data_IF_180179665698
#
_entry.id   IF_180179665698
#
_cell.length_a   1.000
_cell.length_b   1.000
_cell.length_c   1.000
_cell.angle_alpha   90.00
_cell.angle_beta   90.00
_cell.angle_gamma   90.00
#
_symmetry.space_group_name_H-M   'P 1'
#
loop_
_entity.id
_entity.type
_entity.pdbx_description
1 polymer ?
#
# COMPACT_ATOMS: atom_id res chain seq x y z
N UNK A 1 57.52 -4.81 -47.07
CA UNK A 1 56.82 -5.14 -46.36
C UNK A 1 55.62 -5.87 -46.13
N UNK A 2 55.86 -7.55 -45.81
CA UNK A 2 54.94 -8.37 -45.96
C UNK A 2 54.21 -8.59 -44.68
N UNK A 3 52.87 -9.09 -44.32
CA UNK A 3 52.43 -9.64 -43.53
C UNK A 3 50.83 -10.37 -44.06
N UNK A 4 50.97 -11.30 -44.01
CA UNK A 4 50.01 -12.37 -45.50
C UNK A 4 48.46 -12.21 -44.53
N UNK A 5 47.81 -12.18 -45.37
CA UNK A 5 45.93 -12.69 -45.38
C UNK A 5 46.36 -14.49 -45.71
N UNK A 6 45.87 -14.38 -44.70
CA UNK A 6 45.48 -16.60 -44.50
C UNK A 6 44.42 -17.19 -43.85
N UNK A 7 43.19 -17.28 -44.07
CA UNK A 7 42.93 -18.21 -44.33
C UNK A 7 42.08 -19.23 -43.02
N UNK A 8 40.61 -19.39 -43.31
CA UNK A 8 40.50 -20.88 -43.91
C UNK A 8 39.12 -21.17 -42.36
N UNK A 9 38.27 -21.88 -43.24
CA UNK A 9 36.95 -22.24 -42.79
C UNK A 9 37.59 -23.43 -41.53
N UNK A 10 36.32 -23.95 -41.01
CA UNK A 10 36.30 -25.11 -40.04
C UNK A 10 35.30 -25.46 -39.02
N UNK A 11 34.05 -25.80 -39.86
CA UNK A 11 33.03 -26.89 -38.88
C UNK A 11 33.46 -27.60 -37.97
N UNK A 12 32.93 -28.08 -37.10
CA UNK A 12 33.25 -29.85 -36.38
C UNK A 12 32.75 -29.59 -35.19
N UNK A 13 32.03 -29.69 -34.66
CA UNK A 13 31.18 -30.92 -33.11
C UNK A 13 32.00 -31.07 -32.70
N UNK A 14 31.45 -30.60 -31.08
CA UNK A 14 31.12 -31.86 -30.24
C UNK A 14 31.94 -31.82 -28.88
N UNK A 15 31.07 -30.97 -28.14
CA UNK A 15 31.12 -31.29 -26.59
C UNK A 15 30.01 -30.96 -25.67
N UNK A 16 28.93 -31.56 -25.33
CA UNK A 16 27.91 -31.43 -24.20
C UNK A 16 28.57 -32.78 -23.33
N UNK A 17 28.46 -32.36 -21.87
CA UNK A 17 29.26 -32.72 -21.12
C UNK A 17 29.61 -31.44 -19.69
N UNK A 18 29.08 -32.58 -18.39
CA UNK A 18 28.31 -31.60 -17.54
C UNK A 18 29.12 -30.86 -16.62
N UNK A 19 29.01 -29.73 -16.07
CA UNK A 19 29.07 -29.33 -14.65
C UNK A 19 28.82 -27.92 -15.00
N UNK A 20 28.22 -27.21 -13.45
CA UNK A 20 28.16 -26.15 -13.03
C UNK A 20 27.33 -24.87 -13.41
N UNK A 21 26.11 -25.17 -12.84
CA UNK A 21 25.20 -23.91 -12.94
C UNK A 21 25.16 -23.18 -12.37
N UNK A 22 25.97 -21.89 -12.27
CA UNK A 22 25.33 -20.43 -11.56
C UNK A 22 25.52 -19.45 -12.42
N UNK A 23 24.32 -18.95 -12.94
CA UNK A 23 23.65 -18.07 -12.59
C UNK A 23 23.51 -16.60 -12.96
N UNK A 24 22.63 -16.45 -13.96
CA UNK A 24 22.95 -15.17 -14.25
C UNK A 24 22.91 -13.78 -13.75
N UNK A 25 23.54 -12.84 -13.87
CA UNK A 25 23.08 -11.36 -13.29
C UNK A 25 21.77 -10.97 -13.36
N UNK A 26 21.16 -11.95 -12.14
CA UNK A 26 19.76 -11.08 -12.12
C UNK A 26 19.63 -9.64 -11.42
N UNK A 27 19.31 -9.11 -11.98
CA UNK A 27 18.58 -7.30 -11.76
C UNK A 27 17.60 -7.37 -10.79
N UNK A 28 17.31 -8.26 -10.02
CA UNK A 28 16.41 -8.27 -9.25
C UNK A 28 16.96 -8.43 -7.48
N UNK A 29 17.63 -7.51 -6.98
CA UNK A 29 17.48 -7.43 -5.52
C UNK A 29 16.50 -6.51 -5.26
N UNK A 30 15.43 -6.74 -4.71
CA UNK A 30 14.96 -6.01 -3.58
C UNK A 30 13.24 -4.94 -3.56
N UNK A 31 12.73 -5.36 -4.69
CA UNK A 31 11.34 -4.74 -4.59
C UNK A 31 10.90 -6.25 -4.42
N UNK A 32 10.09 -6.44 -2.78
CA UNK A 32 9.13 -7.20 -2.58
C UNK A 32 7.97 -6.83 -3.41
N UNK A 33 7.24 -7.95 -4.38
CA UNK A 33 5.90 -7.98 -4.43
C UNK A 33 5.20 -7.85 -3.62
N UNK A 34 4.52 -6.24 -3.32
CA UNK A 34 3.98 -5.58 -2.20
C UNK A 34 2.99 -6.51 -2.96
N UNK A 35 2.67 -7.57 -1.37
CA UNK A 35 1.50 -8.67 -0.89
C UNK A 35 -0.12 -7.84 -0.97
N UNK A 36 -0.37 -7.44 -1.78
CA UNK A 36 -2.02 -6.30 -2.11
C UNK A 36 -2.60 -7.12 -0.78
N UNK A 37 -2.76 -6.11 0.00
CA UNK A 37 -3.66 -6.57 1.12
C UNK A 37 -4.97 -6.95 0.93
N UNK A 38 -5.10 -8.12 1.49
CA UNK A 38 -6.49 -8.71 0.54
C UNK A 38 -7.58 -8.46 1.34
N UNK A 39 -8.44 -7.13 1.14
CA UNK A 39 -9.22 -6.91 1.51
C UNK A 39 -10.16 -7.08 0.70
N UNK A 40 -11.39 -7.33 0.60
CA UNK A 40 -12.31 -7.60 -0.33
C UNK A 40 -12.77 -6.36 -1.34
N UNK A 41 -13.15 -6.04 -2.55
CA UNK A 41 -13.72 -5.16 -3.20
C UNK A 41 -14.91 -4.59 -2.37
N UNK A 42 -14.83 -2.98 -2.32
CA UNK A 42 -16.06 -2.62 -1.45
C UNK A 42 -17.66 -3.42 -2.19
N UNK A 43 -18.60 -2.88 -1.25
CA UNK A 43 -19.52 -3.42 -1.77
C UNK A 43 -20.31 -2.46 -2.63
N UNK A 44 -21.11 -2.67 -3.71
CA UNK A 44 -21.98 -1.84 -4.34
C UNK A 44 -22.79 -0.73 -3.98
N UNK A 45 -22.08 0.61 -3.79
CA UNK A 45 -22.73 1.71 -2.99
C UNK A 45 -22.03 2.04 -1.87
N UNK A 46 -21.36 0.96 -1.26
CA UNK A 46 -20.26 1.53 -0.26
C UNK A 46 -19.69 2.75 -0.03
N UNK A 47 -19.75 3.69 0.82
CA UNK A 47 -18.53 4.98 1.10
C UNK A 47 -17.20 3.55 1.72
N UNK A 48 -16.15 3.46 1.26
CA UNK A 48 -14.90 2.92 1.77
C UNK A 48 -14.00 4.12 2.07
N UNK A 49 -13.91 4.16 3.79
CA UNK A 49 -13.11 5.18 4.64
C UNK A 49 -11.79 4.42 5.30
N UNK A 50 -10.53 4.66 4.90
CA UNK A 50 -9.63 4.32 5.57
C UNK A 50 -9.34 5.14 6.78
N UNK A 51 -8.51 4.51 7.93
CA UNK A 51 -7.97 4.99 9.08
C UNK A 51 -6.87 4.58 9.51
N UNK A 52 -5.82 5.71 9.64
CA UNK A 52 -4.78 5.04 10.72
C UNK A 52 -4.94 4.25 12.15
N UNK A 53 -4.65 3.30 12.54
CA UNK A 53 -5.04 2.20 13.84
C UNK A 53 -3.46 1.98 14.15
N UNK A 54 -3.82 1.79 15.64
CA UNK A 54 -2.23 1.07 16.28
C UNK A 54 -2.47 -0.16 16.49
N UNK A 55 -3.77 -0.75 16.57
CA UNK A 55 -4.06 -2.59 17.05
C UNK A 55 -5.53 -2.94 15.87
N UNK A 56 -5.63 -4.03 15.90
CA UNK A 56 -6.09 -4.93 15.28
C UNK A 56 -7.54 -5.36 16.18
N UNK A 57 -8.25 -4.23 16.49
CA UNK A 57 -9.48 -4.48 17.28
C UNK A 57 -10.69 -3.90 16.09
N UNK A 58 -11.09 -4.14 15.30
CA UNK A 58 -11.42 -3.83 14.29
C UNK A 58 -12.62 -2.24 14.01
N UNK A 59 -13.93 -2.19 15.07
CA UNK A 59 -14.67 -0.99 14.90
C UNK A 59 -13.60 -0.34 16.03
N UNK A 60 -13.65 -1.34 17.00
CA UNK A 60 -12.81 -0.50 18.47
C UNK A 60 -11.54 -0.29 18.32
N UNK A 61 -10.92 -0.25 17.20
CA UNK A 61 -9.20 -0.09 16.92
C UNK A 61 -8.93 1.27 17.56
N UNK A 62 -7.67 2.04 17.90
CA UNK A 62 -7.51 2.83 18.32
C UNK A 62 -6.95 4.22 17.30
N UNK A 63 -7.42 5.14 17.14
CA UNK A 63 -6.38 5.86 15.93
C UNK A 63 -5.22 6.19 16.46
N UNK A 64 -4.59 6.18 15.39
CA UNK A 64 -3.01 6.67 15.92
C UNK A 64 -2.79 8.04 15.64
N UNK A 65 -1.55 8.75 15.98
CA UNK A 65 -1.65 9.94 15.83
C UNK A 65 -0.66 10.46 14.63
N UNK A 66 -0.48 9.45 14.23
CA UNK A 66 0.34 9.78 12.45
C UNK A 66 -0.50 8.97 11.52
N UNK A 67 -0.58 9.74 10.59
CA UNK A 67 -1.24 9.17 8.96
C UNK A 67 -0.27 8.06 8.71
N UNK A 68 1.21 8.09 8.09
CA UNK A 68 1.59 7.54 7.21
C UNK A 68 2.49 6.41 7.70
N UNK A 69 3.01 6.34 9.04
CA UNK A 69 3.89 5.37 9.86
C UNK A 69 3.21 4.77 10.64
N UNK A 70 2.19 4.78 10.90
CA UNK A 70 1.37 3.69 11.54
C UNK A 70 1.79 2.30 11.23
N UNK A 71 1.38 1.30 12.04
CA UNK A 71 1.88 -0.05 11.72
C UNK A 71 0.46 -0.63 10.98
N UNK A 72 -0.62 -0.22 11.29
CA UNK A 72 -1.91 -0.81 10.64
C UNK A 72 -2.91 0.39 10.10
N UNK A 73 -4.01 -0.35 9.30
CA UNK A 73 -4.77 0.61 8.11
C UNK A 73 -5.82 -0.14 8.67
N UNK A 74 -7.14 0.84 8.94
CA UNK A 74 -8.72 0.07 9.33
C UNK A 74 -9.33 0.66 7.63
N UNK A 75 -9.73 -0.12 7.09
CA UNK A 75 -10.89 -0.33 6.20
C UNK A 75 -12.17 -0.44 6.38
N UNK A 76 -12.95 0.77 6.56
CA UNK A 76 -14.25 0.67 6.60
C UNK A 76 -15.12 0.71 5.62
N UNK A 77 -15.80 -0.29 5.34
CA UNK A 77 -17.13 -0.10 4.12
C UNK A 77 -18.56 0.18 5.23
N UNK A 78 -19.31 1.27 4.59
CA UNK A 78 -20.35 1.87 5.44
C UNK A 78 -21.59 2.22 3.98
N UNK A 79 -22.16 1.48 4.80
CA UNK A 79 -23.57 1.58 3.21
C UNK A 79 -24.74 1.98 4.24
N UNK A 80 -25.26 2.85 3.28
CA UNK A 80 -26.53 3.83 4.32
C UNK A 80 -26.54 4.27 5.51
N UNK A 81 -25.06 4.61 5.32
CA UNK A 81 -24.92 5.15 7.02
C UNK A 81 -25.12 4.03 8.28
N UNK A 82 -24.56 2.97 7.97
CA UNK A 82 -24.00 1.18 8.73
C UNK A 82 -22.85 0.98 8.04
N UNK A 83 -21.87 0.52 9.40
CA UNK A 83 -20.99 -0.19 9.62
C UNK A 83 -21.51 -1.62 8.63
N UNK A 84 -21.15 -1.87 7.60
CA UNK A 84 -21.03 -2.98 6.63
C UNK A 84 -19.94 -4.11 6.74
N UNK A 85 -18.73 -3.82 6.85
CA UNK A 85 -18.00 -4.37 7.46
C UNK A 85 -16.69 -3.43 7.43
N UNK A 86 -15.67 -4.23 8.54
CA UNK A 86 -14.01 -3.38 9.09
C UNK A 86 -13.07 -4.76 8.84
N UNK A 87 -11.96 -4.22 8.24
CA UNK A 87 -11.10 -4.69 7.71
C UNK A 87 -9.72 -3.95 8.43
N UNK A 88 -8.88 -5.13 9.22
CA UNK A 88 -7.85 -4.08 9.26
C UNK A 88 -6.61 -4.34 8.84
N UNK A 89 -5.86 -4.20 8.04
CA UNK A 89 -4.51 -4.80 7.78
C UNK A 89 -3.17 -4.11 7.79
N UNK A 90 -1.80 -4.61 7.62
CA UNK A 90 -0.87 -3.91 8.02
C UNK A 90 -0.48 -2.57 7.19
N UNK A 91 0.25 -2.03 7.55
CA UNK A 91 0.76 -0.58 6.70
C UNK A 91 1.88 -1.03 6.08
N UNK A 92 1.94 -1.33 4.69
CA UNK A 92 3.22 -1.44 3.91
C UNK A 92 4.23 -0.24 3.91
N UNK A 93 3.76 0.58 3.84
CA UNK A 93 4.15 1.96 4.46
C UNK A 93 5.00 2.50 5.73
N UNK A 94 4.99 1.77 6.40
CA UNK A 94 5.14 2.08 7.87
C UNK A 94 6.82 2.79 8.25
N UNK A 95 7.61 1.33 7.51
CA UNK A 95 8.74 1.30 7.69
C UNK A 95 9.40 2.26 6.68
N UNK A 96 8.81 3.47 5.85
CA UNK A 96 9.58 3.94 4.63
C UNK A 96 10.20 4.95 5.57
N UNK A 97 11.71 4.70 4.84
CA UNK A 97 12.73 6.08 5.55
C UNK A 97 12.04 7.29 5.09
N UNK A 98 11.36 7.58 4.56
CA UNK A 98 11.22 8.72 3.60
C UNK A 98 9.79 8.36 2.35
N UNK A 99 9.01 9.91 1.70
CA UNK A 99 8.34 9.25 0.97
C UNK A 99 6.89 8.56 1.61
N UNK A 100 6.87 8.48 3.07
CA UNK A 100 5.72 7.76 3.56
C UNK A 100 4.37 8.13 2.95
N UNK A 101 4.04 9.55 3.02
CA UNK A 101 3.08 10.53 2.50
C UNK A 101 2.07 9.92 1.54
N UNK A 102 2.93 10.69 0.32
CA UNK A 102 2.22 10.33 -0.94
C UNK A 102 2.29 8.74 -1.09
N UNK A 103 2.95 7.46 -0.73
CA UNK A 103 3.01 6.35 -1.08
C UNK A 103 1.64 5.75 -0.45
N UNK A 104 1.61 6.51 0.98
CA UNK A 104 0.16 6.05 1.97
C UNK A 104 -1.04 6.19 0.79
N UNK A 105 -0.96 7.73 0.28
CA UNK A 105 -2.16 8.10 -0.43
C UNK A 105 -2.49 6.79 -1.53
N UNK A 106 -1.28 6.60 -2.09
CA UNK A 106 -1.35 5.17 -3.24
C UNK A 106 -1.91 3.97 -2.42
N UNK A 107 -1.15 3.53 -1.47
CA UNK A 107 -2.11 2.56 -0.86
C UNK A 107 -3.66 2.97 -0.49
N UNK A 108 -4.02 3.56 -0.09
CA UNK A 108 -5.64 3.95 0.52
C UNK A 108 -6.19 4.10 -0.54
N UNK A 109 -5.92 4.40 -2.02
CA UNK A 109 -6.34 4.29 -3.55
C UNK A 109 -6.26 3.00 -4.04
N UNK A 110 -5.61 1.94 -3.83
CA UNK A 110 -5.52 0.56 -4.02
C UNK A 110 -6.28 -0.30 -3.19
N UNK A 111 -6.44 0.57 -1.94
CA UNK A 111 -7.55 0.02 -1.04
C UNK A 111 -8.76 0.33 -1.64
N UNK A 112 -9.16 1.25 -2.82
CA UNK A 112 -10.40 1.60 -2.89
C UNK A 112 -11.13 2.32 -1.71
N UNK A 113 -10.63 2.75 -1.39
CA UNK A 113 -10.70 3.84 -0.17
C UNK A 113 -11.03 5.53 -0.73
N UNK A 114 -12.33 6.15 -0.10
CA UNK A 114 -12.53 7.44 -1.30
C UNK A 114 -12.32 8.83 0.02
N UNK A 115 -12.30 8.01 1.35
CA UNK A 115 -11.96 9.06 2.27
C UNK A 115 -10.97 8.45 3.39
N UNK A 116 -10.02 9.14 4.38
CA UNK A 116 -9.35 9.16 4.82
C UNK A 116 -9.74 9.83 6.49
N UNK A 117 -9.44 9.33 7.23
CA UNK A 117 -9.41 10.16 9.00
C UNK A 117 -8.20 9.83 8.95
N UNK A 118 -7.71 11.15 9.29
CA UNK A 118 -6.53 11.89 9.50
C UNK A 118 -6.76 12.59 10.49
N UNK A 119 -5.72 12.02 11.84
CA UNK A 119 -6.11 13.15 13.14
C UNK A 119 -4.73 13.94 12.72
N UNK A 120 -3.75 14.21 12.17
CA UNK A 120 -2.45 14.79 11.69
C UNK A 120 -2.21 14.88 10.77
N UNK A 121 -2.39 15.06 9.15
CA UNK A 121 -1.61 15.34 7.68
C UNK A 121 -0.58 16.60 7.96
N UNK A 122 0.21 15.78 7.05
CA UNK A 122 1.69 16.94 6.66
C UNK A 122 0.42 17.51 5.29
N UNK A 123 1.31 18.52 4.68
CA UNK A 123 0.86 19.28 3.58
C UNK A 123 0.53 18.43 2.44
N UNK A 124 2.11 17.20 2.28
CA UNK A 124 2.26 16.49 1.35
C UNK A 124 1.88 15.28 1.04
N UNK A 125 0.63 14.71 2.27
CA UNK A 125 -0.40 13.79 2.06
C UNK A 125 -1.46 14.72 1.86
N UNK A 126 -1.70 15.56 2.31
CA UNK A 126 -2.51 16.01 1.97
C UNK A 126 -2.79 16.57 0.68
N UNK A 127 -1.62 16.77 -0.27
CA UNK A 127 -2.20 17.08 -1.06
C UNK A 127 -1.87 15.98 -2.42
N UNK A 128 -1.66 15.24 -2.13
CA UNK A 128 -1.46 13.53 -2.56
C UNK A 128 -2.99 13.16 -2.57
N UNK A 129 -3.28 13.00 -0.93
CA UNK A 129 -5.04 12.50 -1.31
C UNK A 129 -5.98 13.32 -2.23
N UNK A 130 -5.99 14.93 -1.93
CA UNK A 130 -6.95 15.92 -2.73
C UNK A 130 -6.58 15.50 -4.40
N UNK A 131 -5.47 15.42 -5.08
CA UNK A 131 -4.97 14.91 -6.13
C UNK A 131 -5.81 13.96 -6.53
N UNK A 132 -6.01 13.10 -5.67
CA UNK A 132 -6.32 11.51 -6.35
C UNK A 132 -8.09 11.39 -6.03
N UNK A 133 -8.45 12.79 -5.52
CA UNK A 133 -9.84 13.05 -5.30
C UNK A 133 -10.75 11.94 -3.62
N UNK A 134 -9.56 11.76 -2.88
CA UNK A 134 -9.97 11.53 -1.91
C UNK A 134 -9.94 11.81 -0.64
N UNK A 135 -11.62 12.44 -0.46
CA UNK A 135 -11.99 13.44 0.61
C UNK A 135 -10.37 13.29 2.45
N UNK A 136 -10.65 14.05 3.11
CA UNK A 136 -9.74 14.05 4.12
C UNK A 136 -10.72 14.60 5.77
N UNK A 137 -11.34 13.57 6.31
CA UNK A 137 -11.71 13.59 7.20
C UNK A 137 -11.14 14.21 8.51
N UNK A 138 -10.56 14.98 9.67
CA UNK A 138 -10.16 15.40 10.82
C UNK A 138 -10.24 14.37 11.74
N UNK A 139 -9.87 13.68 13.14
CA UNK A 139 -9.81 13.45 14.35
C UNK A 139 -8.91 13.54 15.14
N UNK A 140 -9.18 13.62 16.37
CA UNK A 140 -8.79 13.33 17.18
C UNK A 140 -8.04 12.44 17.68
N UNK A 141 -6.49 12.48 17.70
CA UNK A 141 -5.85 10.68 18.02
C UNK A 141 -6.10 9.98 19.22
N UNK A 142 -5.83 8.98 19.42
CA UNK A 142 -6.40 8.04 20.37
C UNK A 142 -8.09 7.82 20.85
N UNK A 143 -8.55 8.60 19.66
CA UNK A 143 -10.27 7.91 19.72
C UNK A 143 -10.29 6.90 18.86
N UNK A 144 -11.18 5.96 19.71
CA UNK A 144 -11.71 4.87 18.96
C UNK A 144 -12.31 5.06 17.51
N UNK A 145 -12.44 4.17 16.31
CA UNK A 145 -12.56 3.99 15.14
C UNK A 145 -14.37 4.24 15.48
N UNK A 146 -15.18 3.81 15.88
CA UNK A 146 -16.25 3.76 15.42
C UNK A 146 -16.83 5.01 16.32
N UNK A 147 -16.01 5.59 17.29
CA UNK A 147 -16.48 7.11 17.99
C UNK A 147 -16.71 7.73 16.89
N UNK A 148 -15.19 8.19 16.67
CA UNK A 148 -14.98 9.00 15.34
C UNK A 148 -15.69 8.83 13.52
N UNK A 149 -16.33 7.84 13.40
CA UNK A 149 -17.35 7.55 12.56
C UNK A 149 -18.47 7.81 12.94
N UNK A 150 -18.88 7.82 14.17
CA UNK A 150 -19.96 8.87 14.55
C UNK A 150 -20.29 9.74 14.71
N UNK A 151 -19.19 10.93 15.23
CA UNK A 151 -18.89 11.98 15.42
C UNK A 151 -19.17 12.67 13.58
N UNK A 152 -18.34 11.97 12.60
CA UNK A 152 -18.50 12.65 11.55
C UNK A 152 -19.79 12.68 10.83
N UNK A 153 -20.70 11.77 11.90
CA UNK A 153 -22.22 11.46 10.77
C UNK A 153 -21.82 10.48 9.88
N UNK A 154 -20.73 10.11 9.54
CA UNK A 154 -20.78 9.01 8.26
C UNK A 154 -21.42 7.34 8.88
N UNK A 155 -21.82 7.14 10.08
CA UNK A 155 -21.97 6.50 10.97
C UNK A 155 -23.19 6.33 11.57
N UNK A 156 -24.97 5.86 11.32
CA UNK A 156 -25.80 6.08 12.40
C UNK A 156 -25.63 5.10 13.60
N UNK A 157 -25.57 5.50 14.77
CA UNK A 157 -24.89 4.48 15.91
C UNK A 157 -26.14 4.84 16.98
#
# INVERSE_FOLDING_TARGET
MAWPQGGGYGRGRGRMGPGGGRGGWRWSQGIQPFQQPSVPPPPPNALRVCAPVLDNMGANSTIAQMLARTPMIAVVDIVQSRLAAVYVVPNPVASMRGGAGPAFAQVVSQLMCRAVIAPLTGPRVLSALQGMGIAVYNAPPGARLVDVLRSLGLVLG
#
